data_IF_231575340025
#
_entry.id   IF_231575340025
#
_cell.length_a   1.000
_cell.length_b   1.000
_cell.length_c   1.000
_cell.angle_alpha   90.00
_cell.angle_beta   90.00
_cell.angle_gamma   90.00
#
_symmetry.space_group_name_H-M   'P 1'
#
loop_
_entity.id
_entity.type
_entity.pdbx_description
1 polymer ?
#
# COMPACT_ATOMS: atom_id res chain seq x y z
N UNK A 1 11.88 28.63 18.07
CA UNK A 1 11.00 27.82 18.35
C UNK A 1 10.63 27.22 16.99
N UNK A 2 11.42 26.10 16.58
CA UNK A 2 11.09 25.95 14.77
C UNK A 2 10.12 24.99 15.34
N UNK A 3 8.77 25.22 14.02
CA UNK A 3 7.40 24.30 14.12
C UNK A 3 8.32 22.79 13.83
N UNK A 4 8.07 21.93 14.31
CA UNK A 4 7.81 20.20 13.86
C UNK A 4 7.10 20.43 12.58
N UNK A 5 7.68 20.16 11.51
CA UNK A 5 6.85 19.93 10.47
C UNK A 5 5.90 18.93 10.78
N UNK A 6 4.74 18.75 10.63
CA UNK A 6 3.78 17.97 11.01
C UNK A 6 3.36 16.81 9.97
N UNK A 7 4.54 16.03 9.59
CA UNK A 7 4.28 15.26 8.67
C UNK A 7 5.49 14.26 9.04
N UNK A 8 5.49 13.13 8.35
CA UNK A 8 6.14 11.93 8.34
C UNK A 8 6.46 11.32 7.03
N UNK A 9 7.29 10.01 6.63
CA UNK A 9 6.79 9.18 5.77
C UNK A 9 7.56 7.92 6.48
N UNK A 10 6.99 6.57 5.50
CA UNK A 10 7.35 5.50 6.08
C UNK A 10 7.59 4.72 4.76
N UNK A 11 8.82 4.01 4.94
CA UNK A 11 9.18 2.90 4.11
C UNK A 11 9.21 1.57 4.04
N UNK A 12 8.49 0.74 3.81
CA UNK A 12 8.57 -0.62 4.56
C UNK A 12 9.56 -1.56 3.66
N UNK A 13 10.67 -1.88 4.23
CA UNK A 13 11.12 -3.03 3.54
C UNK A 13 10.62 -4.28 3.21
N UNK A 14 10.49 -4.62 1.87
CA UNK A 14 10.16 -5.98 1.48
C UNK A 14 11.20 -7.23 2.10
N UNK A 15 12.44 -6.85 2.69
CA UNK A 15 13.35 -7.70 3.32
C UNK A 15 13.13 -8.54 4.60
N UNK A 16 13.32 -9.95 4.15
CA UNK A 16 13.10 -10.53 5.23
C UNK A 16 13.94 -11.11 6.76
N UNK A 17 15.17 -10.89 5.15
CA UNK A 17 16.41 -10.74 6.32
C UNK A 17 17.19 -9.48 6.86
N UNK A 18 17.11 -9.07 7.99
CA UNK A 18 17.45 -8.24 9.00
C UNK A 18 17.73 -6.88 8.15
N UNK A 19 17.15 -6.51 7.56
CA UNK A 19 17.42 -4.68 6.94
C UNK A 19 15.87 -4.04 7.61
N UNK A 20 16.23 -3.06 8.21
CA UNK A 20 14.89 -2.43 8.59
C UNK A 20 14.36 -1.42 6.93
N UNK A 21 13.40 -1.32 7.51
CA UNK A 21 12.56 0.04 6.96
C UNK A 21 13.01 1.10 7.31
N UNK A 22 12.24 2.19 7.19
CA UNK A 22 12.51 3.60 7.78
C UNK A 22 11.32 4.43 8.13
N UNK A 23 11.39 4.80 9.08
CA UNK A 23 10.18 6.08 9.61
C UNK A 23 10.96 7.49 9.60
N UNK A 24 10.52 8.12 9.23
CA UNK A 24 11.40 9.80 9.12
C UNK A 24 10.08 10.65 9.31
N UNK A 25 10.28 11.62 10.42
CA UNK A 25 9.60 12.59 10.84
C UNK A 25 9.81 13.66 10.52
N UNK A 26 9.34 14.77 9.64
CA UNK A 26 9.73 15.83 8.69
C UNK A 26 9.79 15.64 7.64
N UNK A 27 10.44 16.43 6.43
CA UNK A 27 10.13 16.72 5.45
C UNK A 27 11.55 16.33 5.14
N UNK A 28 11.60 16.07 3.41
CA UNK A 28 12.52 15.21 3.17
C UNK A 28 13.49 15.81 2.88
N UNK A 29 14.75 15.92 2.04
CA UNK A 29 14.72 14.68 0.84
C UNK A 29 15.34 13.50 1.44
N UNK A 30 14.40 12.67 0.91
CA UNK A 30 14.43 11.25 1.29
C UNK A 30 15.34 10.31 0.23
N UNK A 31 16.85 10.61 0.94
CA UNK A 31 17.33 9.75 0.18
C UNK A 31 18.26 8.77 0.49
N UNK A 32 17.76 7.52 -0.50
CA UNK A 32 18.32 6.34 -0.51
C UNK A 32 19.67 5.65 -1.29
N UNK A 33 20.49 5.18 -1.16
CA UNK A 33 21.87 4.69 -2.07
C UNK A 33 21.13 4.09 -3.00
N UNK A 34 22.17 4.49 -4.13
CA UNK A 34 23.30 4.99 -3.98
C UNK A 34 23.38 6.09 -4.39
N UNK A 35 22.55 7.14 -3.86
CA UNK A 35 21.71 8.54 -3.87
C UNK A 35 20.70 8.85 -4.55
N UNK A 36 19.62 8.06 -4.60
CA UNK A 36 18.28 8.23 -5.38
C UNK A 36 17.51 9.05 -4.30
N UNK A 37 17.09 10.06 -4.63
CA UNK A 37 16.25 10.79 -3.67
C UNK A 37 14.87 10.63 -4.61
N UNK A 38 13.94 9.92 -3.27
CA UNK A 38 12.66 9.38 -3.40
C UNK A 38 11.88 10.75 -3.06
N UNK A 39 12.30 11.32 -2.93
CA UNK A 39 11.00 12.90 -2.38
C UNK A 39 11.03 13.66 -3.81
N UNK A 40 11.17 13.27 -5.15
CA UNK A 40 11.41 13.56 -6.55
C UNK A 40 10.48 12.92 -7.10
N UNK A 41 9.77 11.89 -6.72
CA UNK A 41 8.98 10.81 -7.23
C UNK A 41 7.84 10.55 -6.28
N UNK A 42 7.20 11.65 -5.43
CA UNK A 42 6.02 11.25 -4.87
C UNK A 42 5.29 11.91 -5.79
N UNK A 43 3.69 11.03 -5.37
CA UNK A 43 2.88 11.84 -6.49
C UNK A 43 2.02 11.85 -5.05
N UNK A 44 0.88 12.65 -4.94
CA UNK A 44 -0.32 13.15 -4.26
C UNK A 44 -1.77 13.33 -4.43
N UNK A 45 -2.36 12.65 -3.54
CA UNK A 45 -3.54 13.17 -3.56
C UNK A 45 -4.09 13.30 -2.23
N UNK A 46 -5.13 14.09 -2.10
CA UNK A 46 -6.06 14.96 -0.77
C UNK A 46 -5.92 13.52 -0.11
N UNK A 47 -5.69 13.83 1.46
CA UNK A 47 -5.82 13.38 2.85
C UNK A 47 -7.49 13.58 3.13
N UNK A 48 -8.17 12.77 3.68
CA UNK A 48 -9.30 12.73 4.23
C UNK A 48 -9.58 12.13 5.84
N UNK A 49 -9.37 12.81 6.75
CA UNK A 49 -9.66 12.64 7.95
C UNK A 49 -10.91 12.07 8.05
N UNK A 50 -11.12 10.77 8.19
CA UNK A 50 -12.82 10.26 8.83
C UNK A 50 -12.68 10.73 10.23
N UNK A 51 -14.29 11.47 10.04
CA UNK A 51 -14.88 11.63 11.48
C UNK A 51 -14.82 11.20 12.77
N UNK A 52 -15.33 9.47 12.32
CA UNK A 52 -15.60 8.46 12.86
C UNK A 52 -14.58 8.00 13.93
N UNK A 53 -14.20 8.32 15.27
CA UNK A 53 -13.63 7.89 15.89
C UNK A 53 -13.02 7.00 16.80
N UNK A 54 -14.19 5.49 16.75
CA UNK A 54 -14.74 4.58 16.66
C UNK A 54 -13.18 3.84 16.57
N UNK A 55 -12.15 3.58 15.56
CA UNK A 55 -11.15 3.42 14.79
C UNK A 55 -9.97 3.64 15.49
N UNK A 56 -9.22 3.03 16.57
CA UNK A 56 -8.40 3.31 17.66
C UNK A 56 -6.87 4.01 17.06
N UNK A 57 -6.39 3.65 17.85
CA UNK A 57 -4.85 4.84 17.41
C UNK A 57 -3.50 3.81 16.43
N UNK A 58 -4.23 3.36 15.48
CA UNK A 58 -3.32 2.94 14.90
C UNK A 58 -4.10 3.53 13.63
N UNK A 59 -2.94 4.05 12.26
CA UNK A 59 -2.73 5.09 11.11
C UNK A 59 -4.21 4.65 10.49
N UNK A 60 -5.34 5.15 10.51
CA UNK A 60 -6.07 5.20 9.08
C UNK A 60 -6.62 6.34 8.63
N UNK A 61 -5.69 6.61 7.79
CA UNK A 61 -5.86 7.59 6.60
C UNK A 61 -7.21 7.20 5.67
N UNK A 62 -7.89 7.98 5.67
CA UNK A 62 -8.64 7.79 4.30
C UNK A 62 -8.47 8.91 2.91
N UNK A 63 -7.96 7.61 1.67
CA UNK A 63 -7.89 8.21 0.70
C UNK A 63 -8.61 9.42 0.00
N UNK A 64 -10.07 8.30 0.13
CA UNK A 64 -11.02 8.93 -0.75
C UNK A 64 -12.05 8.26 -0.14
N UNK A 65 -13.49 8.91 0.15
CA UNK A 65 -14.26 8.50 0.72
C UNK A 65 -15.61 9.86 0.75
N UNK A 66 -16.80 9.93 1.23
CA UNK A 66 -17.79 11.01 0.82
C UNK A 66 -18.37 10.49 2.87
N UNK A 67 -17.68 11.55 3.76
CA UNK A 67 -18.80 11.64 5.28
C UNK A 67 -18.99 10.77 5.69
N UNK A 68 -18.26 9.30 6.11
CA UNK A 68 -18.27 8.45 7.16
C UNK A 68 -18.39 6.89 6.00
N UNK A 69 -19.03 6.58 4.98
CA UNK A 69 -19.46 5.62 4.22
C UNK A 69 -18.97 5.38 3.17
N UNK A 70 -17.91 4.04 3.16
CA UNK A 70 -16.85 4.15 2.02
C UNK A 70 -15.43 4.58 2.09
N UNK A 71 -15.41 4.35 0.81
CA UNK A 71 -13.25 5.10 0.99
C UNK A 71 -12.54 3.83 0.79
N UNK A 72 -11.00 4.99 0.90
CA UNK A 72 -9.94 3.57 1.18
C UNK A 72 -9.10 4.02 2.07
N UNK A 73 -8.80 2.81 3.19
CA UNK A 73 -8.00 3.09 4.15
C UNK A 73 -6.76 2.33 3.59
N UNK A 74 -5.09 2.53 4.43
CA UNK A 74 -4.06 1.80 4.72
C UNK A 74 -4.35 1.10 5.98
N UNK A 75 -4.30 -0.03 6.09
CA UNK A 75 -3.66 -0.88 7.36
C UNK A 75 -2.61 -2.11 7.09
N UNK A 76 -1.63 -1.44 8.25
CA UNK A 76 -0.63 -2.73 7.95
C UNK A 76 -0.68 -3.69 8.85
N UNK A 77 -1.97 -4.06 9.53
CA UNK A 77 -2.60 -5.62 10.33
C UNK A 77 -2.77 -6.29 9.55
N UNK A 78 -3.50 -5.88 8.24
CA UNK A 78 -4.20 -6.97 7.44
C UNK A 78 -3.09 -7.63 6.44
N UNK A 79 -2.91 -8.79 6.45
CA UNK A 79 -1.68 -9.27 5.12
C UNK A 79 -1.84 -8.66 3.69
N UNK A 80 -3.29 -8.90 3.68
CA UNK A 80 -3.71 -8.56 2.07
C UNK A 80 -4.82 -7.60 1.74
N UNK A 81 -5.17 -6.79 0.89
CA UNK A 81 -5.88 -5.81 0.67
C UNK A 81 -7.46 -6.34 0.41
N UNK A 82 -8.30 -5.99 1.57
CA UNK A 82 -9.50 -6.14 2.08
C UNK A 82 -10.47 -5.09 0.61
N UNK A 83 -11.32 -5.52 0.24
CA UNK A 83 -12.64 -4.83 -0.61
C UNK A 83 -14.02 -5.21 0.01
N UNK A 84 -15.06 -4.53 -0.18
CA UNK A 84 -16.21 -4.61 -0.32
C UNK A 84 -16.73 -5.50 -1.77
N UNK A 85 -17.53 -6.44 -1.49
CA UNK A 85 -17.73 -7.53 -2.42
C UNK A 85 -18.11 -7.32 -3.37
N UNK A 86 -18.71 -6.22 -3.93
CA UNK A 86 -18.85 -5.95 -5.25
C UNK A 86 -17.77 -5.32 -6.18
N UNK A 87 -17.31 -4.02 -5.49
CA UNK A 87 -15.54 -4.17 -5.83
C UNK A 87 -14.74 -4.96 -6.40
N UNK A 88 -14.38 -6.12 -5.01
CA UNK A 88 -13.77 -7.04 -5.59
C UNK A 88 -14.15 -7.94 -6.93
N UNK A 89 -15.69 -8.44 -6.97
CA UNK A 89 -16.08 -8.76 -7.90
C UNK A 89 -15.47 -8.37 -9.01
N UNK A 90 -16.10 -6.54 -9.47
CA UNK A 90 -15.72 -6.14 -10.60
C UNK A 90 -14.03 -6.18 -10.65
N UNK A 91 -13.33 -6.36 -9.73
CA UNK A 91 -12.14 -6.55 -9.58
C UNK A 91 -11.49 -7.61 -10.44
N UNK A 92 -11.85 -9.03 -9.78
CA UNK A 92 -11.38 -10.31 -10.10
C UNK A 92 -12.09 -10.52 -11.99
N UNK A 93 -12.90 -9.72 -11.99
CA UNK A 93 -13.67 -10.02 -13.23
C UNK A 93 -12.75 -9.81 -14.36
N UNK A 94 -12.54 -8.12 -14.20
CA UNK A 94 -11.54 -7.29 -14.91
C UNK A 94 -10.24 -7.84 -15.15
N UNK A 95 -9.87 -8.59 -13.95
CA UNK A 95 -8.19 -9.41 -13.89
C UNK A 95 -8.55 -10.37 -14.75
N UNK A 96 -9.95 -11.40 -14.95
CA UNK A 96 -10.23 -12.31 -15.33
C UNK A 96 -10.03 -12.15 -16.67
N UNK A 97 -10.29 -11.36 -17.51
CA UNK A 97 -10.83 -10.78 -18.64
C UNK A 97 -9.18 -10.47 -19.85
N UNK A 98 -8.41 -9.85 -18.85
CA UNK A 98 -6.95 -9.28 -19.20
C UNK A 98 -5.77 -10.69 -19.00
N UNK A 99 -5.94 -11.76 -18.49
CA UNK A 99 -5.51 -12.90 -18.11
C UNK A 99 -6.32 -14.17 -19.29
N UNK A 100 -7.13 -14.07 -19.91
CA UNK A 100 -8.23 -14.82 -20.64
C UNK A 100 -7.06 -16.04 -21.14
N UNK A 101 -6.22 -15.49 -21.79
CA UNK A 101 -5.32 -16.67 -22.03
C UNK A 101 -4.17 -17.51 -21.40
N UNK A 102 -4.06 -17.33 -20.11
CA UNK A 102 -3.38 -17.63 -19.14
C UNK A 102 -3.99 -18.73 -18.54
N UNK A 103 -3.08 -20.02 -18.20
CA UNK A 103 -3.99 -20.91 -17.67
C UNK A 103 -4.45 -21.03 -16.07
N UNK A 104 -5.35 -20.53 -16.18
CA UNK A 104 -6.06 -21.09 -14.40
C UNK A 104 -5.68 -22.41 -13.47
N UNK A 105 -4.70 -21.93 -12.31
CA UNK A 105 -4.56 -22.81 -11.17
C UNK A 105 -5.68 -23.09 -10.33
N UNK A 106 -6.08 -24.03 -9.92
CA UNK A 106 -6.49 -24.14 -8.62
C UNK A 106 -6.66 -23.18 -7.41
N UNK A 107 -7.91 -22.73 -7.26
CA UNK A 107 -7.76 -21.98 -6.35
C UNK A 107 -7.41 -21.96 -4.73
N UNK A 108 -6.55 -21.66 -4.57
CA UNK A 108 -6.49 -21.62 -2.87
C UNK A 108 -6.81 -20.19 -1.47
N UNK A 109 -7.38 -21.02 -0.70
CA UNK A 109 -7.99 -19.70 0.15
C UNK A 109 -7.03 -18.97 0.75
N UNK A 110 -7.23 -17.38 1.17
CA UNK A 110 -8.53 -16.90 0.75
C UNK A 110 -8.83 -16.92 -0.63
N UNK A 111 -7.92 -16.98 -1.60
CA UNK A 111 -7.76 -16.90 -3.09
C UNK A 111 -9.13 -17.00 -3.97
N UNK A 112 -9.88 -16.54 -4.79
CA UNK A 112 -10.58 -16.90 -5.20
C UNK A 112 -9.92 -17.44 -6.96
N UNK A 113 -9.04 -16.55 -7.63
CA UNK A 113 -8.59 -16.69 -8.86
C UNK A 113 -7.10 -16.63 -8.76
N UNK A 114 -6.42 -17.95 -9.26
CA UNK A 114 -5.34 -18.06 -9.14
C UNK A 114 -4.58 -18.62 -10.51
N UNK A 115 -3.45 -18.18 -11.04
CA UNK A 115 -2.83 -18.35 -12.59
C UNK A 115 -1.04 -19.24 -12.23
N UNK A 116 -1.29 -19.80 -13.00
CA UNK A 116 0.25 -20.48 -13.34
C UNK A 116 0.86 -19.89 -13.45
N UNK A 117 2.32 -19.51 -13.04
CA UNK A 117 3.41 -18.86 -13.19
C UNK A 117 3.71 -19.21 -14.30
N UNK A 118 4.25 -20.25 -14.52
CA UNK A 118 5.01 -20.93 -15.55
C UNK A 118 4.75 -20.39 -17.43
N UNK A 119 3.74 -20.06 -16.95
CA UNK A 119 2.90 -19.08 -18.27
C UNK A 119 2.91 -18.25 -18.59
N UNK A 120 3.05 -17.04 -17.03
CA UNK A 120 3.00 -15.94 -17.16
C UNK A 120 4.72 -14.94 -17.75
N UNK A 121 4.26 -14.71 -18.55
CA UNK A 121 5.67 -13.89 -19.11
C UNK A 121 6.41 -13.07 -18.18
N UNK A 122 7.64 -13.56 -17.92
CA UNK A 122 8.36 -12.51 -16.72
C UNK A 122 8.51 -11.02 -16.81
N UNK A 123 7.94 -10.61 -18.13
CA UNK A 123 7.59 -8.69 -18.51
C UNK A 123 6.45 -8.09 -17.85
N UNK A 124 5.40 -8.94 -17.77
CA UNK A 124 4.31 -8.54 -16.60
C UNK A 124 4.68 -8.81 -15.50
N UNK A 125 5.42 -9.55 -14.61
CA UNK A 125 5.52 -9.42 -13.14
C UNK A 125 6.22 -8.44 -13.27
N UNK A 126 7.07 -7.44 -13.67
CA UNK A 126 7.79 -6.26 -13.33
C UNK A 126 6.84 -5.14 -13.74
N UNK A 127 5.51 -5.33 -14.03
CA UNK A 127 4.58 -4.15 -14.35
C UNK A 127 3.32 -4.76 -13.54
N UNK A 128 2.94 -5.81 -13.08
CA UNK A 128 1.71 -5.94 -11.94
C UNK A 128 2.78 -5.93 -10.79
N UNK A 129 2.43 -4.97 -10.19
CA UNK A 129 2.16 -4.46 -8.63
C UNK A 129 1.67 -5.84 -8.08
N UNK A 130 2.14 -6.80 -7.56
CA UNK A 130 1.72 -7.67 -6.89
C UNK A 130 0.52 -7.41 -6.06
N UNK A 131 -0.50 -7.44 -6.64
CA UNK A 131 -1.62 -6.65 -5.89
C UNK A 131 -2.48 -7.95 -5.23
N UNK A 132 -2.56 -8.37 -3.52
CA UNK A 132 -3.29 -9.82 -2.93
C UNK A 132 -4.15 -8.84 -2.42
N UNK A 133 -5.10 -9.78 -3.63
CA UNK A 133 -7.02 -9.07 -2.98
C UNK A 133 -7.65 -10.33 -1.99
N UNK A 134 -8.48 -10.13 -0.96
CA UNK A 134 -8.88 -10.95 -0.08
C UNK A 134 -10.18 -10.29 -0.04
N UNK A 135 -11.31 -11.63 -0.20
CA UNK A 135 -12.49 -10.81 0.22
C UNK A 135 -12.85 -11.23 1.55
N UNK A 136 -13.38 -10.40 2.21
CA UNK A 136 -13.67 -10.86 3.95
C UNK A 136 -14.79 -11.70 3.38
N UNK A 137 -15.12 -12.50 3.96
CA UNK A 137 -16.34 -13.90 4.47
C UNK A 137 -16.60 -13.30 5.83
N UNK A 138 -18.16 -13.40 5.74
CA UNK A 138 -19.08 -13.02 6.79
C UNK A 138 -19.06 -13.84 8.03
N UNK A 139 -17.88 -14.97 7.68
CA UNK A 139 -18.12 -15.81 8.69
C UNK A 139 -17.02 -16.03 10.03
N UNK A 140 -16.22 -14.76 9.78
CA UNK A 140 -15.56 -14.39 10.69
C UNK A 140 -16.13 -13.32 11.85
N UNK A 141 -17.21 -12.97 11.85
CA UNK A 141 -17.81 -11.92 12.96
C UNK A 141 -17.66 -10.49 11.94
N UNK A 142 -18.03 -10.36 10.75
CA UNK A 142 -18.64 -9.49 10.12
C UNK A 142 -18.87 -8.32 10.94
N UNK A 143 -17.51 -7.30 10.57
CA UNK A 143 -17.90 -5.81 11.57
C UNK A 143 -18.35 -5.22 9.59
N UNK A 144 -19.14 -4.42 9.86
CA UNK A 144 -20.27 -3.45 9.28
C UNK A 144 -18.85 -2.91 8.42
N UNK A 145 -18.18 -3.09 7.06
CA UNK A 145 -17.38 -2.24 6.43
C UNK A 145 -17.77 -0.90 6.29
N UNK A 146 -17.62 -0.41 7.57
CA UNK A 146 -17.43 1.50 6.63
C UNK A 146 -16.64 1.89 5.81
N UNK A 147 -15.60 1.08 5.27
CA UNK A 147 -14.86 1.39 4.53
C UNK A 147 -14.42 0.34 3.46
N UNK A 148 -14.73 1.16 2.13
CA UNK A 148 -14.76 -0.29 0.98
C UNK A 148 -13.84 -0.64 0.25
N UNK A 149 -12.55 -0.37 0.44
CA UNK A 149 -11.06 -0.98 0.64
C UNK A 149 -9.79 -0.53 1.75
N UNK A 150 -9.17 -1.65 1.84
CA UNK A 150 -8.01 -2.10 2.51
C UNK A 150 -7.21 -1.95 2.20
N UNK A 151 -5.98 -0.81 2.03
CA UNK A 151 -4.55 -1.41 1.46
C UNK A 151 -3.72 -1.86 2.73
N UNK A 152 -3.51 -2.99 2.18
CA UNK A 152 -2.55 -4.20 3.06
C UNK A 152 -0.97 -3.54 3.23
N UNK A 153 -0.55 -3.51 4.21
CA UNK A 153 0.92 -3.24 4.57
C UNK A 153 2.00 -3.98 3.16
N UNK A 154 1.58 -5.09 2.97
CA UNK A 154 2.39 -6.04 1.96
C UNK A 154 2.52 -5.20 0.69
N UNK A 155 1.55 -4.19 0.08
CA UNK A 155 1.25 -3.97 -0.75
C UNK A 155 2.32 -2.61 -0.94
N UNK A 156 2.61 -1.74 0.22
CA UNK A 156 3.31 -0.81 0.90
C UNK A 156 4.82 -1.01 0.80
N UNK A 157 5.20 -1.87 0.40
CA UNK A 157 7.02 -2.47 0.64
C UNK A 157 7.10 -2.17 -0.22
N UNK A 158 8.27 -1.44 0.00
CA UNK A 158 9.11 -0.40 -1.06
C UNK A 158 8.60 -0.07 -2.09
N UNK A 159 7.85 0.61 -1.16
CA UNK A 159 7.16 2.01 -1.62
C UNK A 159 6.74 3.25 -0.44
N UNK A 160 7.74 4.64 -0.78
CA UNK A 160 7.60 5.75 0.51
C UNK A 160 6.50 6.17 0.35
N UNK A 161 6.03 6.27 1.22
CA UNK A 161 4.36 6.64 1.80
C UNK A 161 4.58 7.99 2.57
N UNK A 162 4.07 9.27 2.21
CA UNK A 162 4.08 10.41 2.67
C UNK A 162 3.11 10.78 3.30
N UNK A 163 2.85 11.29 4.64
CA UNK A 163 2.10 11.63 5.31
C UNK A 163 1.89 13.37 5.76
N UNK A 164 1.87 14.11 4.67
CA UNK A 164 1.23 15.79 4.95
C UNK A 164 -0.08 16.12 5.67
N UNK A 165 -0.04 16.06 7.24
CA UNK A 165 -0.83 16.25 7.65
C UNK A 165 -0.94 18.05 7.94
N UNK A 166 -0.07 18.64 7.24
CA UNK A 166 -0.02 20.17 7.02
C UNK A 166 -0.92 20.41 6.14
N UNK A 167 -0.82 19.94 4.90
CA UNK A 167 -1.50 20.19 3.65
C UNK A 167 -2.03 19.32 3.22
N UNK A 168 -2.77 18.39 4.10
CA UNK A 168 -3.80 17.35 3.95
C UNK A 168 -3.84 16.40 2.76
N UNK A 169 -2.27 15.90 2.45
CA UNK A 169 -2.25 15.04 1.44
C UNK A 169 -1.45 14.09 1.92
N UNK A 170 -1.46 12.68 1.16
CA UNK A 170 -0.94 11.34 1.21
C UNK A 170 -0.16 11.54 -0.02
N UNK A 171 1.33 11.85 0.16
CA UNK A 171 1.80 11.16 -0.98
C UNK A 171 2.24 9.47 -0.86
N UNK A 172 2.79 9.50 -1.93
CA UNK A 172 3.08 7.86 -3.11
C UNK A 172 4.22 7.53 -3.82
N UNK A 173 5.05 7.06 -3.65
CA UNK A 173 5.68 6.40 -4.96
C UNK A 173 5.27 5.31 -5.11
N UNK A 174 5.91 4.83 -6.56
CA UNK A 174 5.91 3.55 -7.28
C UNK A 174 6.82 2.84 -6.28
N UNK A 175 6.76 1.45 -6.51
CA UNK A 175 8.00 1.40 -6.40
C UNK A 175 9.46 1.08 -6.62
N UNK A 176 10.06 0.98 -5.31
CA UNK A 176 11.79 1.77 -5.42
C UNK A 176 12.22 0.71 -6.17
N UNK A 177 12.00 -0.80 -6.12
CA UNK A 177 12.51 -1.41 -7.11
C UNK A 177 12.82 -0.87 -9.14
N UNK A 178 11.96 -0.49 -9.19
CA UNK A 178 11.73 0.48 -10.71
C UNK A 178 13.11 1.98 -10.70
N UNK A 179 13.12 2.22 -9.34
CA UNK A 179 14.41 3.26 -9.26
C UNK A 179 16.10 2.09 -9.01
N UNK A 180 15.79 0.90 -8.88
CA UNK A 180 16.97 -0.27 -8.19
C UNK A 180 17.35 0.56 -7.19
N UNK A 181 16.55 0.91 -6.09
CA UNK A 181 16.71 0.99 -4.96
C UNK A 181 15.90 -0.14 -4.03
N UNK A 182 15.70 0.37 -2.55
CA UNK A 182 14.90 -0.50 -2.03
C UNK A 182 14.30 0.07 -0.42
N UNK A 183 13.34 -0.02 0.68
CA UNK A 183 13.37 1.09 1.73
C UNK A 183 14.46 0.28 2.63
N UNK A 184 15.10 -0.80 2.46
CA UNK A 184 16.64 -1.24 3.00
C UNK A 184 17.81 -1.01 2.42
N UNK A 185 17.98 0.25 2.02
CA UNK A 185 18.85 0.53 1.01
C UNK A 185 19.02 2.30 1.57
N UNK A 186 18.39 2.37 2.70
CA UNK A 186 18.68 3.98 3.34
C UNK A 186 19.80 3.37 4.27
N UNK A 187 20.80 4.85 4.81
CA UNK A 187 21.51 4.44 4.95
C UNK A 187 22.06 5.31 6.12
N UNK A 188 21.42 4.68 7.53
CA UNK A 188 21.10 5.06 8.82
C UNK A 188 22.96 5.89 9.49
N UNK A 189 23.37 5.97 8.43
CA UNK A 189 25.06 6.06 9.38
C UNK A 189 25.08 8.00 8.81
N UNK A 190 24.89 8.52 7.66
CA UNK A 190 24.35 9.22 7.44
C UNK A 190 23.83 10.13 8.10
N UNK A 191 23.40 9.99 8.79
CA UNK A 191 22.05 10.47 9.40
C UNK A 191 22.69 11.55 10.87
N UNK A 192 23.66 11.34 10.64
CA UNK A 192 24.40 12.18 11.92
C UNK A 192 24.89 13.49 12.49
#
# INVERSE_FOLDING_TARGET
>A
MELMAWQFAICLSSSTTKSSGVLFFGDGPYVFLPRIDVSKFLIFTPLIENPDKSAGPFFHGSLAGDEGEGGTKISTLNPYTIMETSIYNYFVDAFAIEFEDVPKAKAVKPFKLCYKLKDLSVTMVDFVPTVDFVLQNKDDGGVEVTTSIVISGYQLHDNLLQFDLENSRFGFSSSLLFRQTTCANFNFTFST
#
